data_IF_159547133732
#
_entry.id   IF_159547133732
#
_cell.length_a   1.000
_cell.length_b   1.000
_cell.length_c   1.000
_cell.angle_alpha   90.00
_cell.angle_beta   90.00
_cell.angle_gamma   90.00
#
_symmetry.space_group_name_H-M   'P 1'
#
loop_
_entity.id
_entity.type
_entity.pdbx_description
1 polymer ?
#
# COMPACT_ATOMS: atom_id res chain seq x y z
N UNK A 1 14.30 35.85 16.29
CA UNK A 1 14.95 35.79 14.94
C UNK A 1 14.88 33.90 15.00
N UNK A 2 13.84 33.23 14.54
CA UNK A 2 13.85 31.48 14.49
C UNK A 2 13.96 31.46 13.73
N UNK A 3 14.92 29.96 14.00
CA UNK A 3 16.01 29.51 12.48
C UNK A 3 15.32 28.91 11.28
N UNK A 4 16.20 29.52 10.78
CA UNK A 4 16.14 28.83 9.61
C UNK A 4 16.38 27.08 9.03
N UNK A 5 15.81 26.50 10.02
CA UNK A 5 16.17 24.95 10.60
C UNK A 5 15.08 24.17 9.67
N UNK A 6 13.84 24.72 9.49
CA UNK A 6 12.83 24.30 9.05
C UNK A 6 13.16 23.48 7.34
N UNK A 7 14.16 23.10 6.87
CA UNK A 7 13.89 22.48 5.31
C UNK A 7 13.10 21.22 5.92
N UNK A 8 12.18 21.42 4.96
CA UNK A 8 11.02 20.39 5.04
C UNK A 8 11.42 19.11 5.45
N UNK A 9 11.11 18.69 6.21
CA UNK A 9 11.54 17.16 6.64
C UNK A 9 11.22 16.13 5.77
N UNK A 10 10.32 16.67 4.86
CA UNK A 10 9.71 15.96 3.65
C UNK A 10 11.46 16.36 2.40
N UNK A 11 11.39 17.49 2.52
CA UNK A 11 12.74 17.61 1.02
C UNK A 11 14.24 16.92 1.84
N UNK A 12 14.13 16.51 3.13
CA UNK A 12 15.50 15.34 3.27
C UNK A 12 15.08 13.90 2.91
N UNK A 13 13.79 13.74 2.85
CA UNK A 13 13.33 12.43 2.48
C UNK A 13 13.52 12.60 0.62
N UNK A 14 12.93 13.57 0.13
CA UNK A 14 12.97 13.37 -1.37
C UNK A 14 14.19 14.25 -2.14
N UNK A 15 15.44 14.56 -1.58
CA UNK A 15 16.61 15.47 -2.37
C UNK A 15 17.20 14.22 -2.74
N UNK A 16 17.52 13.21 -1.70
CA UNK A 16 18.64 12.41 -2.27
C UNK A 16 18.19 11.34 -3.26
N UNK A 17 16.81 10.98 -3.17
CA UNK A 17 16.18 10.09 -4.18
C UNK A 17 16.11 10.57 -5.95
N UNK A 18 16.04 12.09 -5.62
CA UNK A 18 15.70 13.05 -6.92
C UNK A 18 16.99 13.11 -7.31
N UNK A 19 18.25 13.48 -6.18
CA UNK A 19 19.58 13.35 -6.87
C UNK A 19 20.03 12.22 -7.77
N UNK A 20 19.85 10.84 -6.81
CA UNK A 20 20.08 9.80 -7.70
C UNK A 20 19.38 9.74 -8.86
N UNK A 21 18.19 9.99 -9.05
CA UNK A 21 18.18 10.10 -10.32
C UNK A 21 18.18 11.39 -11.10
N UNK A 22 18.82 11.78 -10.48
CA UNK A 22 19.47 12.81 -11.95
C UNK A 22 20.70 12.28 -12.35
N UNK A 23 21.81 11.88 -11.45
CA UNK A 23 22.72 11.27 -11.77
C UNK A 23 22.76 10.21 -11.99
N UNK A 24 21.31 8.99 -12.43
CA UNK A 24 21.43 8.50 -13.76
C UNK A 24 20.30 8.50 -14.78
N UNK A 25 19.98 9.66 -15.00
CA UNK A 25 19.12 10.26 -15.93
C UNK A 25 20.06 11.30 -16.55
N UNK A 26 21.05 11.33 -16.66
CA UNK A 26 22.09 12.44 -17.31
C UNK A 26 22.17 11.71 -18.41
N UNK A 27 22.11 10.61 -19.06
CA UNK A 27 22.38 9.58 -20.07
C UNK A 27 21.16 9.99 -21.06
N UNK A 28 21.10 10.56 -22.74
CA UNK A 28 19.85 11.07 -23.72
C UNK A 28 18.97 10.57 -22.78
N UNK A 29 18.69 9.29 -22.72
CA UNK A 29 16.94 8.56 -22.91
C UNK A 29 16.06 9.50 -21.78
N UNK A 30 16.92 9.55 -20.77
CA UNK A 30 16.06 10.32 -19.28
C UNK A 30 16.70 11.80 -18.74
N UNK A 31 17.03 12.30 -19.80
CA UNK A 31 17.36 13.83 -19.77
C UNK A 31 16.16 14.42 -19.37
N UNK A 32 14.67 14.84 -19.87
CA UNK A 32 13.90 15.26 -19.28
C UNK A 32 13.58 14.95 -18.07
N UNK A 33 13.72 13.77 -17.70
CA UNK A 33 13.10 13.03 -15.87
C UNK A 33 14.01 14.38 -15.04
N UNK A 34 15.30 13.91 -15.79
CA UNK A 34 16.19 14.07 -14.84
C UNK A 34 16.36 16.31 -14.65
N UNK A 35 16.13 16.58 -15.24
CA UNK A 35 15.76 18.07 -15.75
C UNK A 35 14.27 18.55 -14.82
N UNK A 36 13.35 17.75 -15.14
CA UNK A 36 12.15 17.79 -13.95
C UNK A 36 12.49 17.66 -12.28
N UNK A 37 13.25 16.61 -12.09
CA UNK A 37 14.32 16.48 -10.82
C UNK A 37 14.77 17.16 -10.57
N UNK A 38 15.96 18.08 -11.14
CA UNK A 38 16.30 19.70 -10.96
C UNK A 38 15.51 20.82 -10.57
N UNK A 39 14.43 20.99 -11.20
CA UNK A 39 13.50 21.63 -11.12
C UNK A 39 13.16 21.55 -10.01
N UNK A 40 12.73 20.30 -9.99
CA UNK A 40 12.11 19.94 -8.21
C UNK A 40 12.78 20.21 -6.66
N UNK A 41 13.77 19.66 -6.92
CA UNK A 41 15.27 20.42 -5.97
C UNK A 41 14.93 21.96 -5.58
N UNK A 42 15.12 22.39 -7.09
CA UNK A 42 15.53 24.24 -6.70
C UNK A 42 14.48 24.92 -6.30
N UNK A 43 13.08 24.24 -6.19
CA UNK A 43 11.64 24.39 -6.20
C UNK A 43 11.65 24.38 -4.35
N UNK A 44 12.30 23.38 -3.89
CA UNK A 44 11.63 22.62 -2.48
C UNK A 44 13.49 23.54 -1.67
N UNK A 45 14.06 24.02 -2.39
CA UNK A 45 15.14 24.62 -1.34
C UNK A 45 14.92 26.27 -1.62
N UNK A 46 13.65 26.70 -1.90
CA UNK A 46 13.83 28.03 -2.18
C UNK A 46 13.12 28.35 -0.88
N UNK A 47 13.45 29.76 -0.27
CA UNK A 47 12.88 30.11 0.85
C UNK A 47 11.39 30.69 0.49
N UNK A 48 10.54 30.59 -0.72
CA UNK A 48 9.19 30.23 -0.65
C UNK A 48 9.09 29.41 -1.81
N UNK A 49 8.54 27.86 -1.07
CA UNK A 49 8.36 27.43 -2.30
C UNK A 49 7.24 27.07 -2.89
N UNK A 50 6.47 28.12 -2.20
CA UNK A 50 5.10 28.27 -2.83
C UNK A 50 3.91 28.97 -3.60
N UNK A 51 3.41 29.03 -4.64
CA UNK A 51 2.72 27.54 -5.19
C UNK A 51 4.16 26.67 -5.70
N UNK A 52 4.31 25.66 -6.06
CA UNK A 52 4.48 24.54 -6.71
C UNK A 52 4.14 24.76 -8.13
N UNK A 53 2.95 24.48 -8.21
CA UNK A 53 2.45 24.92 -9.84
C UNK A 53 2.54 26.17 -10.16
N UNK A 54 2.49 26.25 -11.24
CA UNK A 54 2.30 27.59 -11.92
C UNK A 54 0.86 28.02 -11.59
N UNK A 55 0.27 29.29 -11.66
CA UNK A 55 -0.74 30.07 -11.38
C UNK A 55 -1.57 29.73 -13.29
N UNK A 56 -2.02 28.79 -13.53
CA UNK A 56 -2.73 28.96 -14.74
C UNK A 56 -3.82 30.25 -14.92
N UNK A 57 -3.91 30.82 -15.70
CA UNK A 57 -5.14 31.86 -15.90
C UNK A 57 -5.68 31.59 -15.65
N UNK A 58 -7.04 31.98 -14.67
CA UNK A 58 -8.12 31.57 -14.08
C UNK A 58 -9.03 31.72 -15.61
N UNK A 59 -9.58 30.54 -15.99
CA UNK A 59 -10.98 30.24 -16.82
C UNK A 59 -11.66 30.35 -15.77
N UNK A 60 -12.81 31.13 -15.69
CA UNK A 60 -14.07 31.30 -15.35
C UNK A 60 -14.93 30.12 -14.45
N UNK A 61 -14.36 29.55 -13.81
CA UNK A 61 -15.24 28.00 -13.90
C UNK A 61 -14.71 27.21 -12.43
N UNK A 62 -13.28 27.33 -12.56
CA UNK A 62 -13.50 26.01 -11.68
C UNK A 62 -12.26 26.77 -10.38
N UNK A 63 -12.37 27.52 -10.01
CA UNK A 63 -12.09 28.11 -8.27
C UNK A 63 -12.09 27.31 -7.36
N UNK A 64 -12.84 26.14 -7.21
CA UNK A 64 -12.79 25.40 -6.18
C UNK A 64 -12.16 24.18 -6.11
N UNK A 65 -11.46 23.62 -7.53
CA UNK A 65 -10.95 22.21 -7.55
C UNK A 65 -8.99 22.64 -6.81
N UNK A 66 -8.56 24.06 -6.99
CA UNK A 66 -7.52 24.15 -6.48
C UNK A 66 -7.23 24.50 -5.34
N UNK A 67 -7.59 24.22 -4.59
CA UNK A 67 -7.50 24.54 -2.72
C UNK A 67 -7.61 23.66 -2.24
N UNK A 68 -7.88 21.85 -2.81
CA UNK A 68 -8.21 20.94 -1.97
C UNK A 68 -6.66 20.43 -1.18
N UNK A 69 -6.84 20.17 -0.27
CA UNK A 69 -5.89 20.22 0.27
C UNK A 69 -5.58 18.42 0.00
N UNK A 70 -4.12 18.02 0.05
CA UNK A 70 -3.92 17.01 -1.50
C UNK A 70 -2.86 15.75 -0.39
N UNK A 71 -2.49 14.95 -1.04
CA UNK A 71 -1.81 13.42 -0.03
C UNK A 71 -0.67 13.33 0.34
N UNK A 72 -0.06 14.56 -0.06
CA UNK A 72 1.43 15.19 0.09
C UNK A 72 1.33 15.66 1.67
N UNK A 73 2.34 15.28 2.63
CA UNK A 73 2.21 16.25 3.86
C UNK A 73 3.51 16.01 4.26
N UNK A 74 4.22 17.27 5.09
CA UNK A 74 5.30 17.74 5.48
C UNK A 74 5.88 17.23 7.22
N UNK A 75 4.98 16.60 7.48
CA UNK A 75 5.05 16.64 9.48
C UNK A 75 4.69 17.66 10.09
N UNK A 76 4.18 19.01 9.39
CA UNK A 76 4.39 20.57 10.22
C UNK A 76 2.71 20.88 9.79
N UNK A 77 2.14 21.81 10.20
CA UNK A 77 1.32 22.70 9.75
C UNK A 77 0.88 23.27 8.31
N UNK A 78 1.85 22.56 7.32
CA UNK A 78 1.79 22.99 6.08
C UNK A 78 1.19 21.64 4.92
N UNK A 79 -0.02 21.50 4.20
CA UNK A 79 -0.80 20.75 3.73
C UNK A 79 -0.43 21.31 2.14
N UNK A 80 0.38 20.29 1.17
CA UNK A 80 0.63 20.43 0.16
C UNK A 80 -1.02 20.70 -0.65
N UNK A 81 -1.36 21.00 -2.22
CA UNK A 81 -2.42 21.14 -2.70
C UNK A 81 -1.97 19.86 -3.60
N UNK A 82 -3.67 19.06 -3.97
CA UNK A 82 -2.99 18.24 -5.24
C UNK A 82 -2.38 18.54 -5.86
N UNK A 83 -2.59 19.90 -6.49
CA UNK A 83 -1.25 19.74 -7.96
C UNK A 83 0.06 20.13 -7.51
N UNK A 84 0.34 20.68 -5.93
CA UNK A 84 1.59 20.40 -5.66
C UNK A 84 2.04 18.89 -5.28
N UNK A 85 1.35 17.88 -4.84
CA UNK A 85 1.03 16.67 -4.95
C UNK A 85 1.43 15.78 -6.14
N UNK A 86 1.27 16.29 -7.13
CA UNK A 86 1.16 15.75 -8.07
C UNK A 86 2.60 16.03 -8.78
N UNK A 87 2.84 17.20 -8.64
CA UNK A 87 4.35 18.21 -9.21
C UNK A 87 5.58 17.53 -8.38
N UNK A 88 5.34 17.45 -7.12
CA UNK A 88 6.38 16.30 -6.00
C UNK A 88 6.39 15.00 -6.19
N UNK A 89 5.24 14.09 -6.90
CA UNK A 89 5.12 12.39 -7.11
C UNK A 89 5.49 12.29 -8.50
N UNK A 90 5.28 13.16 -9.42
CA UNK A 90 5.29 12.69 -11.10
C UNK A 90 6.80 12.52 -11.37
N UNK A 91 8.09 12.87 -10.89
CA UNK A 91 9.30 12.49 -10.84
C UNK A 91 9.55 10.73 -10.65
N UNK A 92 8.61 10.52 -9.65
CA UNK A 92 9.22 9.22 -9.30
C UNK A 92 8.20 8.08 -10.18
N UNK A 93 7.08 7.96 -10.42
CA UNK A 93 5.85 7.76 -11.27
C UNK A 93 6.65 7.86 -12.28
N UNK A 94 7.57 8.32 -13.16
CA UNK A 94 8.51 8.56 -13.69
C UNK A 94 9.45 7.36 -13.88
N UNK A 95 10.33 7.67 -12.99
CA UNK A 95 11.35 6.96 -12.54
C UNK A 95 10.88 5.71 -12.61
N UNK A 96 9.99 5.02 -12.12
CA UNK A 96 9.26 3.47 -12.14
C UNK A 96 8.94 3.26 -12.98
N UNK A 97 8.64 3.66 -14.52
CA UNK A 97 8.27 3.22 -15.75
C UNK A 97 9.56 3.78 -16.58
N UNK A 98 10.61 4.31 -16.16
CA UNK A 98 11.90 4.54 -16.88
C UNK A 98 12.35 3.28 -17.59
N UNK A 99 12.18 2.26 -17.06
CA UNK A 99 12.27 0.75 -17.33
C UNK A 99 14.57 0.38 -17.22
N UNK A 100 14.72 1.52 -16.80
CA UNK A 100 16.46 1.40 -16.28
C UNK A 100 16.26 1.20 -14.49
N UNK A 101 16.96 -0.13 -14.13
CA UNK A 101 16.63 -0.43 -12.68
C UNK A 101 17.28 0.92 -11.74
N UNK A 102 18.29 1.28 -12.11
CA UNK A 102 18.85 2.20 -10.95
C UNK A 102 17.59 3.76 -10.95
N UNK A 103 17.21 3.73 -12.06
CA UNK A 103 16.48 5.52 -11.57
C UNK A 103 15.02 4.72 -11.35
N UNK A 104 14.40 3.68 -11.56
CA UNK A 104 13.67 2.99 -11.14
C UNK A 104 14.12 2.33 -9.53
N UNK A 105 14.86 2.04 -8.96
CA UNK A 105 14.91 1.91 -7.24
C UNK A 105 15.00 3.00 -6.76
N UNK A 106 15.71 4.13 -7.69
CA UNK A 106 15.26 5.11 -6.27
C UNK A 106 13.91 6.06 -6.43
N UNK A 107 12.93 6.00 -7.33
CA UNK A 107 11.97 5.99 -7.66
C UNK A 107 11.10 5.35 -6.26
N UNK A 108 11.04 3.98 -6.87
CA UNK A 108 10.49 2.44 -5.65
C UNK A 108 10.56 3.32 -4.06
N UNK A 109 11.95 3.03 -3.78
CA UNK A 109 12.39 3.66 -2.48
C UNK A 109 12.08 4.97 -2.11
N UNK A 110 12.36 6.00 -2.60
CA UNK A 110 11.60 7.18 -2.10
C UNK A 110 10.07 7.02 -1.84
N UNK A 111 9.31 6.31 -2.46
CA UNK A 111 7.80 5.90 -2.13
C UNK A 111 7.67 5.05 -1.24
N UNK A 112 8.91 4.57 -0.88
CA UNK A 112 8.67 3.52 0.17
C UNK A 112 8.81 4.55 1.33
N UNK A 113 9.87 5.12 1.59
CA UNK A 113 10.29 6.30 2.57
C UNK A 113 8.69 6.90 2.61
N UNK A 114 8.36 7.71 1.87
CA UNK A 114 7.28 8.59 1.80
C UNK A 114 6.05 7.74 2.60
N UNK A 115 5.69 6.49 2.35
CA UNK A 115 4.48 5.97 2.89
C UNK A 115 5.02 5.57 4.42
N UNK A 116 6.57 5.19 4.53
CA UNK A 116 6.93 4.43 6.02
C UNK A 116 7.20 5.39 7.05
N UNK A 117 7.31 6.65 6.43
CA UNK A 117 7.03 7.58 7.52
C UNK A 117 5.77 8.88 7.62
N UNK A 118 5.00 8.41 6.88
CA UNK A 118 3.32 8.75 7.22
C UNK A 118 2.84 10.35 6.02
N UNK A 119 4.03 10.75 4.67
CA UNK A 119 4.45 11.79 4.13
C UNK A 119 2.84 11.48 3.07
N UNK A 120 2.56 10.41 2.41
CA UNK A 120 1.18 10.10 1.81
C UNK A 120 0.10 9.92 2.88
N UNK A 121 -0.83 9.85 2.54
CA UNK A 121 -2.48 10.26 3.71
C UNK A 121 -3.45 10.13 2.35
N UNK A 122 -4.61 9.82 2.92
CA UNK A 122 -5.36 9.78 2.08
C UNK A 122 -5.67 7.95 1.63
N UNK A 123 -6.41 7.83 0.41
CA UNK A 123 -7.17 6.79 0.19
C UNK A 123 -6.63 6.83 -1.38
N UNK A 124 -6.27 5.54 -1.77
CA UNK A 124 -5.64 4.77 -3.43
C UNK A 124 -6.74 4.40 -3.67
N UNK A 125 -7.44 4.47 -5.02
CA UNK A 125 -9.08 3.95 -4.99
C UNK A 125 -9.04 4.19 -6.84
N UNK A 126 -8.86 3.53 -7.97
CA UNK A 126 -8.73 4.29 -9.05
C UNK A 126 -10.08 4.76 -9.44
N UNK A 127 -10.92 4.01 -8.70
CA UNK A 127 -12.47 4.11 -8.92
C UNK A 127 -13.50 5.39 -7.49
N UNK A 128 -12.49 6.29 -7.12
CA UNK A 128 -12.75 6.94 -6.10
C UNK A 128 -12.52 8.21 -6.61
N UNK A 129 -13.76 8.82 -6.20
CA UNK A 129 -14.02 10.14 -6.74
C UNK A 129 -13.27 11.60 -6.41
N UNK A 130 -12.12 11.56 -5.89
CA UNK A 130 -11.70 12.12 -5.13
C UNK A 130 -10.54 12.33 -6.34
N UNK A 131 -9.59 13.54 -6.77
CA UNK A 131 -8.32 13.57 -7.78
C UNK A 131 -6.70 12.95 -6.73
N UNK A 132 -7.08 13.02 -5.60
CA UNK A 132 -6.41 12.59 -4.86
C UNK A 132 -5.80 11.07 -4.85
N UNK A 133 -7.46 10.60 -5.21
CA UNK A 133 -7.24 8.93 -4.98
C UNK A 133 -6.85 8.61 -5.86
N UNK A 134 -7.25 9.21 -7.12
CA UNK A 134 -6.52 8.42 -8.36
C UNK A 134 -4.84 8.72 -8.41
N UNK A 135 -4.68 9.58 -8.10
CA UNK A 135 -3.01 10.16 -7.83
C UNK A 135 -2.27 8.95 -7.26
N UNK A 136 -3.04 9.10 -6.35
CA UNK A 136 -2.49 7.45 -4.93
C UNK A 136 -2.35 6.46 -5.78
N UNK A 137 -3.52 5.98 -6.29
CA UNK A 137 -3.57 4.81 -7.48
C UNK A 137 -2.69 4.19 -8.64
N UNK A 138 -2.62 5.78 -9.51
CA UNK A 138 -1.03 5.53 -10.04
C UNK A 138 0.20 5.60 -9.46
N UNK A 139 -0.23 6.17 -8.68
CA UNK A 139 1.51 6.05 -7.78
C UNK A 139 1.85 4.43 -7.18
N UNK A 140 0.86 3.62 -7.08
CA UNK A 140 1.42 2.17 -6.63
C UNK A 140 1.13 1.06 -7.90
N UNK A 141 0.25 1.76 -9.07
CA UNK A 141 0.31 1.42 -9.97
C UNK A 141 1.71 1.46 -10.29
N UNK A 142 2.33 2.69 -10.45
CA UNK A 142 4.08 2.59 -11.07
C UNK A 142 4.67 1.76 -10.17
N UNK A 143 4.72 1.48 -8.88
CA UNK A 143 5.43 0.71 -8.30
C UNK A 143 5.54 -0.85 -8.78
N UNK A 144 3.73 -0.92 -9.16
CA UNK A 144 3.88 -2.61 -9.34
C UNK A 144 4.48 -2.80 -10.71
N UNK A 145 4.05 -1.54 -11.74
CA UNK A 145 4.37 -2.04 -13.65
C UNK A 145 6.55 -2.40 -13.25
N UNK A 146 6.94 -1.83 -12.22
CA UNK A 146 7.97 -1.92 -12.03
C UNK A 146 8.56 -3.61 -12.22
N UNK A 147 7.94 -4.33 -11.77
CA UNK A 147 8.25 -6.07 -11.79
C UNK A 147 8.15 -6.47 -13.23
N UNK A 148 7.10 -5.75 -13.90
CA UNK A 148 6.85 -6.49 -15.30
C UNK A 148 7.90 -5.67 -16.38
N UNK A 149 8.42 -4.42 -15.92
CA UNK A 149 9.43 -4.11 -16.89
C UNK A 149 10.70 -4.37 -16.94
N UNK A 150 10.96 -4.68 -15.41
CA UNK A 150 12.32 -5.16 -14.83
C UNK A 150 12.77 -6.14 -14.29
N UNK A 151 13.34 -7.46 -14.89
CA UNK A 151 13.93 -8.57 -14.28
C UNK A 151 15.01 -8.39 -13.51
N UNK A 152 14.87 -7.61 -12.20
CA UNK A 152 16.08 -7.27 -11.26
C UNK A 152 15.93 -7.80 -9.84
N UNK A 153 16.16 -8.80 -9.50
CA UNK A 153 16.01 -9.51 -7.89
C UNK A 153 15.59 -8.43 -6.88
N UNK A 154 16.66 -7.19 -6.90
CA UNK A 154 16.96 -6.13 -5.90
C UNK A 154 15.98 -5.43 -6.12
N UNK A 155 15.06 -4.90 -7.26
CA UNK A 155 13.72 -4.53 -7.59
C UNK A 155 12.37 -5.20 -6.73
N UNK A 156 12.44 -6.74 -7.21
CA UNK A 156 11.35 -7.25 -6.88
C UNK A 156 11.61 -7.08 -5.43
N UNK A 157 12.31 -7.59 -4.49
CA UNK A 157 12.41 -7.31 -2.79
C UNK A 157 11.66 -5.93 -2.40
N UNK A 158 12.43 -4.45 -3.38
CA UNK A 158 12.05 -3.11 -3.05
C UNK A 158 10.10 -3.12 -3.62
N UNK A 159 9.74 -3.72 -4.38
CA UNK A 159 8.65 -3.48 -4.95
C UNK A 159 7.53 -3.99 -3.34
N UNK A 160 8.14 -5.22 -3.32
CA UNK A 160 7.56 -5.82 -1.94
C UNK A 160 7.77 -5.17 -0.62
N UNK A 161 8.61 -4.77 -0.43
CA UNK A 161 8.92 -3.85 0.73
C UNK A 161 7.61 -2.96 0.83
N UNK A 162 7.95 -1.82 -0.80
CA UNK A 162 7.12 -0.64 -0.52
C UNK A 162 5.75 -1.33 -0.56
N UNK A 163 5.36 -2.29 -1.22
CA UNK A 163 3.90 -2.59 -1.02
C UNK A 163 2.52 -2.95 -0.41
N UNK A 164 4.38 -3.83 1.14
CA UNK A 164 3.91 -4.73 2.04
C UNK A 164 3.22 -2.83 3.07
N UNK A 165 4.05 -2.20 3.22
CA UNK A 165 3.85 -1.06 3.72
C UNK A 165 3.35 -0.13 3.69
N UNK A 166 2.68 -0.02 2.15
CA UNK A 166 1.30 0.56 1.64
C UNK A 166 0.41 -0.12 2.25
N UNK A 167 0.02 -1.11 2.48
CA UNK A 167 -0.69 -2.10 3.06
C UNK A 167 -1.06 -2.17 4.80
N UNK A 168 0.19 -1.83 5.20
CA UNK A 168 0.14 -1.75 6.27
C UNK A 168 0.35 -0.56 6.98
N UNK A 169 0.51 0.57 6.12
CA UNK A 169 0.00 2.32 6.65
C UNK A 169 -1.34 2.30 6.66
N UNK A 170 -1.84 3.08 8.18
CA UNK A 170 -3.09 3.75 8.55
C UNK A 170 -3.51 5.33 8.08
N UNK A 171 -2.49 5.72 7.27
CA UNK A 171 -2.48 6.99 6.65
C UNK A 171 -2.77 7.04 5.47
N UNK A 172 -2.04 6.09 4.41
CA UNK A 172 -2.20 5.62 3.40
C UNK A 172 -3.22 4.70 3.09
N UNK A 173 -4.57 4.70 2.73
CA UNK A 173 -6.02 3.55 2.75
C UNK A 173 -5.63 2.77 1.55
N UNK A 174 -5.47 1.78 1.39
CA UNK A 174 -5.40 1.22 -0.21
C UNK A 174 -6.94 0.18 0.01
N UNK A 175 -7.33 0.39 -0.89
CA UNK A 175 -8.75 -0.52 -1.45
C UNK A 175 -9.40 -0.33 -2.85
N UNK A 176 -9.96 -1.52 -2.91
CA UNK A 176 -10.65 -1.70 -4.19
C UNK A 176 -9.50 -2.49 -5.03
N UNK A 177 -9.38 -2.07 -6.53
CA UNK A 177 -8.69 -2.55 -7.40
C UNK A 177 -7.38 -1.81 -7.11
N UNK A 178 -6.93 -1.63 -6.24
CA UNK A 178 -5.54 -0.86 -6.21
C UNK A 178 -5.34 -2.05 -4.84
N UNK A 179 -6.00 -2.48 -4.26
CA UNK A 179 -5.47 -3.81 -3.40
C UNK A 179 -5.31 -4.46 -3.96
N UNK A 180 -6.51 -5.19 -4.68
CA UNK A 180 -6.11 -6.31 -6.04
C UNK A 180 -5.25 -6.50 -6.58
N UNK A 181 -4.38 -5.24 -7.21
CA UNK A 181 -3.43 -5.31 -8.00
C UNK A 181 -2.10 -5.36 -7.15
N UNK A 182 -2.09 -4.95 -5.86
CA UNK A 182 -0.81 -5.23 -4.56
C UNK A 182 -0.46 -6.61 -5.00
N UNK A 183 -1.50 -7.27 -4.30
CA UNK A 183 -2.35 -8.61 -3.94
C UNK A 183 -1.80 -9.24 -5.65
N UNK A 184 -1.79 -9.26 -6.32
CA UNK A 184 -1.55 -10.17 -7.20
C UNK A 184 -0.23 -9.74 -8.09
N UNK A 185 0.64 -8.19 -7.88
CA UNK A 185 1.51 -8.18 -8.31
C UNK A 185 2.86 -8.88 -7.12
N UNK A 186 2.18 -9.22 -5.55
CA UNK A 186 2.87 -10.10 -4.99
C UNK A 186 3.19 -11.75 -5.58
N UNK A 187 1.73 -11.99 -5.75
CA UNK A 187 1.78 -12.96 -6.13
C UNK A 187 2.22 -13.28 -6.93
N UNK A 188 2.12 -12.82 -8.45
CA UNK A 188 3.57 -12.57 -9.57
C UNK A 188 4.84 -12.91 -9.48
N UNK A 189 4.95 -12.34 -8.46
CA UNK A 189 6.76 -12.57 -7.83
C UNK A 189 7.20 -14.00 -7.04
N UNK A 190 5.97 -14.18 -6.30
CA UNK A 190 6.31 -15.34 -5.71
C UNK A 190 6.29 -16.41 -6.65
N UNK A 191 5.52 -16.73 -7.47
CA UNK A 191 5.67 -17.78 -8.95
C UNK A 191 6.73 -17.49 -9.49
N UNK A 192 7.06 -16.26 -10.42
CA UNK A 192 7.74 -16.01 -10.81
C UNK A 192 9.71 -15.61 -10.94
N UNK A 193 9.32 -15.08 -9.21
CA UNK A 193 10.89 -14.77 -8.99
C UNK A 193 11.87 -15.74 -9.36
N UNK A 194 13.16 -15.31 -9.62
CA UNK A 194 14.31 -16.59 -9.68
C UNK A 194 14.61 -16.80 -8.55
N UNK A 195 14.70 -16.12 -7.72
CA UNK A 195 15.32 -16.05 -6.15
C UNK A 195 14.73 -16.49 -5.25
N UNK A 196 15.05 -17.86 -4.09
CA UNK A 196 14.31 -18.35 -3.70
C UNK A 196 13.70 -17.74 -2.16
N UNK A 197 14.57 -16.10 -1.78
CA UNK A 197 14.19 -15.55 -0.87
C UNK A 197 13.24 -14.54 -1.19
N UNK A 198 13.06 -13.76 -2.60
CA UNK A 198 12.49 -13.17 -2.85
C UNK A 198 10.61 -13.81 -3.14
N UNK A 199 10.94 -15.34 -3.51
CA UNK A 199 9.68 -16.35 -3.50
C UNK A 199 9.18 -16.16 -1.98
N UNK A 200 10.32 -16.54 -1.23
CA UNK A 200 9.12 -16.72 0.37
C UNK A 200 9.17 -15.63 1.02
N UNK A 201 9.51 -14.73 0.46
CA UNK A 201 9.53 -13.00 1.36
C UNK A 201 8.27 -12.69 0.32
N UNK A 202 8.26 -13.20 -0.87
CA UNK A 202 6.68 -12.82 -1.20
C UNK A 202 5.14 -13.55 -1.05
N UNK A 203 5.65 -14.57 -0.37
CA UNK A 203 4.52 -15.72 0.03
C UNK A 203 4.01 -14.84 1.43
N UNK A 204 5.26 -14.58 2.17
CA UNK A 204 5.30 -14.38 3.74
C UNK A 204 4.56 -12.97 3.67
N UNK A 205 4.68 -12.07 2.75
CA UNK A 205 4.01 -10.27 2.31
C UNK A 205 2.34 -10.84 2.00
N UNK A 206 2.11 -11.35 1.32
CA UNK A 206 1.45 -11.92 0.70
C UNK A 206 0.26 -12.36 2.31
N UNK A 207 0.48 -13.19 3.34
CA UNK A 207 -0.14 -13.44 4.57
C UNK A 207 0.13 -12.76 5.06
N UNK A 208 1.33 -11.85 5.28
CA UNK A 208 0.66 -10.41 6.57
C UNK A 208 -0.83 -9.80 5.65
N UNK A 209 -0.39 -9.45 4.61
CA UNK A 209 -1.58 -8.41 4.11
C UNK A 209 -2.52 -9.04 4.01
N UNK A 210 -2.75 -10.40 3.84
CA UNK A 210 -4.15 -11.04 4.39
C UNK A 210 -4.68 -10.78 5.74
N UNK A 211 -3.30 -11.21 6.41
CA UNK A 211 -4.07 -11.16 8.71
C UNK A 211 -4.57 -9.30 8.34
N UNK A 212 -3.92 -8.35 7.73
CA UNK A 212 -3.92 -6.88 7.74
C UNK A 212 -5.37 -6.59 7.34
N UNK A 213 -5.63 -7.04 6.01
CA UNK A 213 -7.22 -6.96 5.01
C UNK A 213 -8.18 -7.27 6.50
N UNK A 214 -8.44 -8.43 7.34
CA UNK A 214 -8.66 -9.85 7.75
C UNK A 214 -9.20 -8.77 9.35
N UNK A 215 -7.92 -8.09 9.88
CA UNK A 215 -7.96 -8.03 11.02
C UNK A 215 -8.60 -6.54 10.98
N UNK A 216 -8.43 -5.66 10.28
CA UNK A 216 -9.09 -4.34 9.78
C UNK A 216 -10.35 -4.39 9.64
N UNK A 217 -10.98 -6.16 8.90
CA UNK A 217 -12.36 -5.69 8.46
C UNK A 217 -13.21 -5.92 9.93
N UNK A 218 -12.54 -7.41 10.54
CA UNK A 218 -13.20 -7.72 11.99
C UNK A 218 -13.59 -6.36 12.78
N UNK A 219 -12.36 -5.70 13.09
CA UNK A 219 -12.81 -4.30 13.65
C UNK A 219 -13.03 -3.80 13.47
N UNK A 220 -13.64 -3.32 11.92
CA UNK A 220 -14.27 -2.25 11.27
C UNK A 220 -13.67 -0.83 11.34
N UNK A 221 -12.33 -1.13 10.97
CA UNK A 221 -11.41 -0.19 11.58
C UNK A 221 -9.83 0.02 10.51
N UNK A 222 -9.52 0.88 9.82
CA UNK A 222 -7.76 0.84 9.35
C UNK A 222 -6.76 1.09 10.26
N UNK A 223 -7.15 1.39 11.29
CA UNK A 223 -5.90 1.56 12.49
C UNK A 223 -5.67 0.92 13.45
N UNK A 224 -6.03 -0.61 13.63
CA UNK A 224 -5.85 -1.71 14.17
C UNK A 224 -4.82 -1.76 14.29
N UNK A 225 -4.04 -2.17 15.46
CA UNK A 225 -2.30 -2.38 15.01
C UNK A 225 -2.66 -4.42 14.81
N UNK A 226 -1.69 -4.64 13.75
CA UNK A 226 -1.36 -5.90 13.34
C UNK A 226 -0.24 -6.15 13.87
N UNK A 227 0.08 -7.27 14.44
CA UNK A 227 1.53 -8.28 14.96
C UNK A 227 2.05 -8.69 13.49
N UNK A 228 3.53 -8.78 13.19
CA UNK A 228 4.08 -9.30 12.17
C UNK A 228 3.54 -11.03 12.70
N UNK A 229 3.88 -11.82 11.30
CA UNK A 229 3.26 -13.32 11.61
C UNK A 229 4.46 -13.79 11.65
N UNK A 230 4.77 -14.98 12.60
CA UNK A 230 5.96 -15.75 12.96
C UNK A 230 6.00 -16.48 11.48
N UNK A 231 6.91 -16.27 10.32
CA UNK A 231 7.00 -17.36 9.44
C UNK A 231 7.24 -18.38 9.67
N UNK A 232 8.58 -18.68 10.64
CA UNK A 232 8.86 -20.17 11.26
C UNK A 232 7.14 -21.06 10.60
N UNK A 233 6.36 -20.64 11.17
CA UNK A 233 5.05 -21.61 11.56
C UNK A 233 4.27 -21.90 10.16
N UNK A 234 4.68 -20.69 9.52
CA UNK A 234 4.15 -20.82 8.28
C UNK A 234 4.90 -21.95 6.88
N UNK A 235 6.27 -22.20 7.18
CA UNK A 235 6.97 -22.99 6.40
C UNK A 235 7.47 -24.10 6.66
N UNK A 236 6.64 -24.57 7.50
CA UNK A 236 6.40 -26.12 8.50
C UNK A 236 5.32 -26.89 7.48
N UNK A 237 4.54 -26.20 6.62
CA UNK A 237 3.81 -27.06 6.18
C UNK A 237 4.77 -28.30 5.20
N UNK A 238 4.01 -29.63 4.93
CA UNK A 238 4.56 -30.90 5.06
C UNK A 238 5.53 -31.54 3.79
N UNK A 239 5.78 -30.11 3.12
CA UNK A 239 6.72 -30.39 1.94
C UNK A 239 7.83 -29.75 1.68
N UNK A 240 8.25 -29.16 2.86
CA UNK A 240 9.67 -28.59 3.30
C UNK A 240 10.54 -29.26 4.44
N UNK A 241 10.85 -30.49 4.67
CA UNK A 241 11.85 -30.72 5.73
C UNK A 241 13.46 -30.25 5.07
N UNK A 242 13.81 -29.10 4.20
CA UNK A 242 15.24 -28.43 3.68
C UNK A 242 14.84 -27.07 3.70
N UNK A 243 13.84 -26.21 4.74
CA UNK A 243 13.62 -25.18 4.82
C UNK A 243 15.23 -24.22 5.98
N UNK A 244 16.08 -23.69 4.82
CA UNK A 244 16.97 -23.17 5.51
C UNK A 244 16.72 -22.00 6.69
N UNK A 245 17.45 -22.21 7.95
CA UNK A 245 16.96 -21.59 8.74
C UNK A 245 17.28 -19.83 9.02
N UNK A 246 18.35 -20.01 7.77
CA UNK A 246 18.81 -18.33 7.57
C UNK A 246 17.95 -17.39 6.83
N UNK A 247 17.36 -18.43 5.43
CA UNK A 247 16.22 -17.43 4.94
C UNK A 247 15.05 -17.41 5.59
N UNK A 248 14.67 -17.79 6.53
CA UNK A 248 13.48 -17.71 7.66
C UNK A 248 13.45 -16.53 8.57
N UNK A 249 14.44 -16.06 8.69
CA UNK A 249 15.33 -15.02 9.75
C UNK A 249 15.32 -14.01 9.13
N UNK A 250 15.93 -14.06 7.44
CA UNK A 250 15.69 -13.10 6.68
C UNK A 250 14.40 -12.58 6.66
N UNK A 251 13.72 -13.22 6.14
CA UNK A 251 12.44 -13.05 5.72
C UNK A 251 11.13 -12.25 7.14
N UNK A 252 11.42 -13.04 8.12
CA UNK A 252 11.54 -12.77 9.67
C UNK A 252 11.59 -11.42 9.89
N UNK A 253 12.72 -11.37 9.57
CA UNK A 253 13.41 -9.82 9.72
C UNK A 253 12.88 -8.65 8.89
N UNK A 254 12.69 -8.96 7.82
CA UNK A 254 12.24 -7.97 6.31
C UNK A 254 10.62 -7.72 7.05
N UNK A 255 9.87 -8.63 7.18
CA UNK A 255 8.15 -8.27 7.75
C UNK A 255 8.42 -7.44 9.63
N UNK A 256 8.72 -7.89 10.02
CA UNK A 256 9.38 -7.06 11.51
C UNK A 256 9.57 -5.76 10.97
N UNK A 257 10.91 -5.36 10.75
CA UNK A 257 11.02 -4.36 10.10
C UNK A 257 9.94 -3.03 9.38
N UNK A 258 9.11 -3.64 8.40
CA UNK A 258 8.17 -3.28 7.52
C UNK A 258 6.86 -2.81 9.01
N UNK A 259 6.39 -3.93 9.55
CA UNK A 259 5.76 -3.22 10.80
C UNK A 259 6.22 -2.46 11.65
N UNK A 260 7.43 -2.19 12.03
CA UNK A 260 7.84 -1.48 12.69
C UNK A 260 8.33 0.15 12.45
N UNK A 261 8.70 0.23 11.22
CA UNK A 261 8.69 1.26 10.34
C UNK A 261 7.03 2.10 10.12
N UNK A 262 6.04 1.59 10.16
CA UNK A 262 5.07 1.97 10.22
C UNK A 262 4.25 2.24 11.45
N UNK A 263 4.91 1.28 12.64
CA UNK A 263 4.14 1.89 14.01
C UNK A 263 4.74 2.76 14.38
N UNK A 264 6.35 3.34 14.26
CA UNK A 264 7.22 4.49 14.63
C UNK A 264 6.53 5.70 14.20
N UNK A 265 5.34 5.61 13.35
CA UNK A 265 5.18 7.17 13.03
C UNK A 265 3.73 7.01 13.47
N UNK A 266 2.95 5.86 14.42
CA UNK A 266 1.77 5.91 15.47
C UNK A 266 1.92 6.51 16.56
N UNK A 267 3.02 5.58 16.84
CA UNK A 267 3.81 5.81 18.31
C UNK A 267 5.14 6.38 18.33
N UNK A 268 5.45 7.95 18.27
CA UNK A 268 6.70 8.14 18.27
C UNK A 268 6.92 8.09 19.80
N UNK A 269 7.85 6.94 20.43
CA UNK A 269 8.49 6.81 21.61
C UNK A 269 9.89 8.14 21.73
N UNK A 270 9.47 8.50 22.60
CA UNK A 270 11.26 9.68 22.86
C UNK A 270 12.34 9.03 22.86
N UNK A 271 13.09 9.17 22.06
CA UNK A 271 14.33 9.13 22.08
C UNK A 271 15.52 8.75 23.51
N UNK A 272 16.45 8.13 24.07
CA UNK A 272 16.80 8.51 25.39
C UNK A 272 18.51 9.47 24.62
N UNK A 273 18.26 10.01 25.22
CA UNK A 273 19.55 11.10 24.60
C UNK A 273 20.94 10.41 24.44
N UNK A 274 21.76 10.33 23.70
CA UNK A 274 23.13 10.11 23.25
C UNK A 274 23.82 9.96 24.95
N UNK A 275 23.67 8.94 25.55
CA UNK A 275 24.85 8.69 26.41
C UNK A 275 25.51 7.29 26.22
N UNK A 276 26.83 7.25 26.40
CA UNK A 276 27.95 6.02 25.98
C UNK A 276 27.80 5.12 26.34
N UNK A 277 28.15 4.21 25.75
CA UNK A 277 28.41 2.52 25.69
C UNK A 277 27.50 1.66 27.19
N UNK A 278 26.70 0.71 26.07
CA UNK A 278 26.44 -0.77 27.00
C UNK A 278 25.79 -1.23 25.16
N UNK A 279 26.43 -2.23 25.15
CA UNK A 279 25.74 -3.41 24.12
C UNK A 279 24.42 -4.02 25.25
N UNK A 280 23.46 -3.91 24.87
CA UNK A 280 22.42 -5.10 25.35
C UNK A 280 22.18 -6.24 24.43
N UNK A 281 22.83 -6.93 25.24
CA UNK A 281 22.48 -8.55 24.32
C UNK A 281 21.07 -8.77 24.99
N UNK A 282 19.96 -8.91 23.67
CA UNK A 282 18.99 -9.48 23.67
C UNK A 282 18.34 -10.84 24.05
N UNK A 283 18.24 -11.08 25.59
CA UNK A 283 17.78 -12.18 25.81
C UNK A 283 16.40 -12.46 26.18
N UNK A 284 16.32 -13.73 25.65
CA UNK A 284 14.45 -13.78 25.23
C UNK A 284 13.56 -14.31 26.65
N UNK A 285 12.55 -13.50 26.87
CA UNK A 285 11.49 -13.34 27.39
C UNK A 285 10.52 -12.53 27.91
N UNK A 286 9.95 -11.92 27.55
CA UNK A 286 8.33 -11.56 27.59
C UNK A 286 7.49 -12.05 27.59
N UNK A 287 6.97 -12.66 28.57
CA UNK A 287 5.65 -13.66 28.37
C UNK A 287 4.54 -12.52 28.33
N UNK A 288 3.85 -12.47 27.01
CA UNK A 288 2.47 -11.97 27.03
C UNK A 288 1.19 -12.64 26.73
N UNK A 289 0.53 -13.09 28.23
CA UNK A 289 -0.51 -13.57 28.50
C UNK A 289 -1.41 -12.96 27.90
N UNK A 290 -1.75 -12.60 26.90
CA UNK A 290 -3.04 -11.94 26.36
C UNK A 290 -4.57 -13.32 26.28
N UNK A 291 -5.24 -12.95 26.95
CA UNK A 291 -6.17 -14.38 26.72
C UNK A 291 -6.89 -13.51 25.39
N UNK A 292 -6.70 -14.12 24.44
CA UNK A 292 -7.46 -14.53 23.28
C UNK A 292 -7.67 -15.83 23.08
N UNK A 293 -9.21 -16.63 23.27
CA UNK A 293 -9.68 -17.47 22.60
C UNK A 293 -9.73 -17.13 21.24
N UNK A 294 -8.94 -16.83 20.19
CA UNK A 294 -9.89 -17.22 18.83
C UNK A 294 -9.30 -18.81 18.83
N UNK A 295 -10.23 -19.89 18.37
CA UNK A 295 -9.71 -21.03 17.61
C UNK A 295 -8.56 -20.74 16.33
N UNK A 296 -7.44 -21.53 16.71
CA UNK A 296 -6.10 -21.31 16.35
C UNK A 296 -6.43 -21.59 14.96
N UNK A 297 -6.83 -21.02 13.43
CA UNK A 297 -6.39 -21.06 12.31
C UNK A 297 -5.02 -20.80 12.12
N UNK A 298 -4.02 -21.57 11.41
CA UNK A 298 -2.68 -21.19 11.22
C UNK A 298 -2.51 -20.07 10.39
N UNK A 299 -2.18 -19.34 10.13
CA UNK A 299 -2.58 -17.87 8.96
C UNK A 299 -2.28 -18.85 7.45
N UNK A 300 -1.16 -20.03 7.10
CA UNK A 300 -0.88 -20.87 5.88
C UNK A 300 -1.46 -20.90 5.66
N UNK A 301 -2.86 -21.79 6.51
CA UNK A 301 -4.20 -22.16 5.97
C UNK A 301 -5.04 -21.45 5.21
N UNK A 302 -4.59 -19.86 5.54
CA UNK A 302 -5.62 -18.99 4.61
C UNK A 302 -5.15 -18.92 3.25
N UNK A 303 -4.18 -19.52 2.66
CA UNK A 303 -3.53 -19.40 0.98
C UNK A 303 -4.14 -21.25 0.68
N UNK A 304 -4.31 -22.21 1.46
CA UNK A 304 -4.71 -23.72 0.98
C UNK A 304 -6.07 -23.74 0.81
N UNK A 305 -6.70 -23.34 -0.44
CA UNK A 305 -8.30 -23.66 -0.09
C UNK A 305 -8.56 -24.76 -0.73
N UNK A 306 -9.82 -25.01 -0.04
CA UNK A 306 -9.76 -26.85 -0.32
C UNK A 306 -11.62 -26.02 -0.93
N UNK A 307 -12.08 -27.71 -1.86
CA UNK A 307 -13.37 -26.98 -2.47
C UNK A 307 -14.57 -26.76 -1.09
N UNK A 308 -14.38 -27.07 0.00
CA UNK A 308 -15.26 -26.54 0.97
C UNK A 308 -15.33 -25.26 1.29
N UNK A 309 -14.26 -24.88 1.14
CA UNK A 309 -13.70 -22.97 1.67
C UNK A 309 -14.70 -22.07 0.25
N UNK A 310 -14.42 -23.04 -0.91
CA UNK A 310 -14.82 -22.52 -1.83
C UNK A 310 -16.68 -22.21 -1.73
N UNK A 311 -16.90 -23.58 -1.33
CA UNK A 311 -18.67 -23.25 -1.03
C UNK A 311 -18.83 -22.42 0.10
N UNK A 312 -18.09 -22.00 1.23
CA UNK A 312 -18.39 -20.81 2.23
C UNK A 312 -17.97 -19.27 1.46
N UNK A 313 -16.94 -19.57 0.56
CA UNK A 313 -17.10 -18.43 -0.08
C UNK A 313 -18.20 -17.96 -1.16
N UNK A 314 -18.85 -18.97 -1.64
CA UNK A 314 -20.00 -18.93 -2.28
C UNK A 314 -21.26 -18.41 -2.05
N UNK A 315 -20.99 -19.24 0.11
CA UNK A 315 -22.40 -19.17 0.28
C UNK A 315 -22.24 -17.40 0.82
N UNK A 316 -21.34 -17.29 1.64
CA UNK A 316 -20.55 -15.51 1.70
C UNK A 316 -21.43 -15.00 0.34
N UNK A 317 -20.93 -14.77 -0.53
CA UNK A 317 -21.32 -14.27 -1.67
C UNK A 317 -22.76 -14.22 -1.95
N UNK A 318 -23.83 -14.92 -1.49
CA UNK A 318 -24.97 -15.20 -1.72
C UNK A 318 -25.42 -14.56 -0.54
N UNK A 319 -25.09 -14.89 0.50
CA UNK A 319 -25.17 -13.86 2.08
C UNK A 319 -24.84 -12.69 1.99
N UNK A 320 -24.10 -11.98 1.23
CA UNK A 320 -23.53 -10.61 1.14
C UNK A 320 -24.57 -9.96 0.01
N UNK A 321 -24.65 -10.77 -0.93
CA UNK A 321 -25.88 -10.40 -2.01
C UNK A 321 -27.52 -9.94 -1.30
N UNK A 322 -27.68 -10.82 -0.60
CA UNK A 322 -28.41 -11.02 0.13
C UNK A 322 -28.87 -9.75 1.38
N UNK A 323 -27.81 -10.07 1.68
CA UNK A 323 -27.36 -8.53 2.99
C UNK A 323 -27.73 -6.92 2.17
N UNK A 324 -27.26 -6.97 1.30
CA UNK A 324 -26.94 -5.63 -0.06
C UNK A 324 -28.32 -5.61 -0.80
N UNK A 325 -29.25 -6.60 -1.24
CA UNK A 325 -30.61 -6.62 -1.60
C UNK A 325 -31.81 -6.16 -0.66
N UNK A 326 -31.26 -6.81 0.89
CA UNK A 326 -32.35 -6.39 1.97
C UNK A 326 -32.36 -4.71 2.15
N UNK A 327 -30.69 -4.74 2.27
CA UNK A 327 -30.41 -3.19 2.21
C UNK A 327 -31.71 -2.44 1.63
N UNK A 328 -31.30 -2.80 -0.10
CA UNK A 328 -32.66 -1.77 -1.07
C UNK A 328 -33.67 -2.21 -0.47
N UNK A 329 -34.09 -2.99 0.19
CA UNK A 329 -35.79 -3.13 0.59
C UNK A 329 -36.19 -2.67 1.85
N UNK A 330 -35.69 -2.05 2.56
CA UNK A 330 -35.70 -1.24 3.55
C UNK A 330 -36.05 0.39 2.89
N UNK A 331 -35.40 0.73 1.88
CA UNK A 331 -35.54 1.92 1.14
C UNK A 331 -37.21 1.86 0.67
N UNK A 332 -37.56 0.45 0.44
CA UNK A 332 -38.53 0.44 -0.47
C UNK A 332 -40.57 0.33 -0.15
N UNK A 333 -40.18 0.17 1.81
CA UNK A 333 -41.44 0.25 2.13
C UNK A 333 -41.91 1.08 2.67
N UNK A 334 -41.95 2.31 2.41
CA UNK A 334 -42.41 3.84 2.31
C UNK A 334 -42.60 4.15 1.01
N UNK A 335 -43.97 3.98 0.86
CA UNK A 335 -45.23 4.66 -0.34
C UNK A 335 -45.06 3.76 -1.55
N UNK A 336 -46.39 3.55 -1.68
CA UNK A 336 -47.62 2.92 -2.93
C UNK A 336 -47.27 2.52 -3.73
N UNK A 337 -47.62 0.82 -4.40
CA UNK A 337 -47.60 0.93 -5.46
C UNK A 337 -47.70 1.11 -6.79
N UNK A 338 -47.28 0.67 -8.07
CA UNK A 338 -47.49 0.83 -9.41
C UNK A 338 -46.97 -0.50 -9.46
N UNK A 339 -47.73 -1.35 -10.45
CA UNK A 339 -47.34 -2.45 -11.76
C UNK A 339 -46.15 -3.02 -12.20
N UNK A 340 -46.23 -4.04 -11.92
CA UNK A 340 -45.15 -5.24 -12.51
C UNK A 340 -45.07 -4.82 -14.30
N UNK A 341 -44.16 -4.64 -15.01
CA UNK A 341 -44.36 -4.80 -16.20
C UNK A 341 -42.42 -4.70 -16.89
N UNK A 342 -41.55 -5.71 -17.36
CA UNK A 342 -40.95 -6.01 -18.45
C UNK A 342 -39.41 -5.74 -17.40
N UNK A 343 -38.75 -6.83 -17.04
CA UNK A 343 -37.40 -6.88 -17.13
C UNK A 343 -36.80 -7.72 -18.39
N UNK A 344 -35.57 -6.81 -19.28
CA UNK A 344 -35.24 -8.01 -20.69
C UNK A 344 -34.17 -8.56 -19.88
N UNK A 345 -33.54 -9.73 -19.68
CA UNK A 345 -32.64 -10.67 -19.46
C UNK A 345 -31.43 -9.86 -19.55
N UNK A 346 -30.57 -8.89 -18.68
CA UNK A 346 -29.21 -8.69 -18.52
C UNK A 346 -28.73 -10.08 -18.01
N UNK A 347 -27.88 -10.66 -18.62
CA UNK A 347 -26.61 -10.92 -17.93
C UNK A 347 -25.90 -10.00 -17.35
N UNK A 348 -25.80 -9.23 -16.57
CA UNK A 348 -24.88 -8.37 -15.92
C UNK A 348 -24.22 -8.62 -14.33
N UNK A 349 -22.88 -8.43 -14.35
CA UNK A 349 -22.12 -8.76 -13.34
C UNK A 349 -22.72 -7.37 -12.27
N UNK A 350 -23.81 -8.20 -11.80
CA UNK A 350 -24.30 -7.48 -10.27
C UNK A 350 -22.92 -7.09 -9.56
N UNK A 351 -22.31 -6.14 -9.57
CA UNK A 351 -21.21 -5.43 -8.55
C UNK A 351 -22.00 -4.70 -7.11
N UNK A 352 -22.22 -5.78 -6.30
CA UNK A 352 -22.66 -5.71 -4.65
C UNK A 352 -22.19 -4.77 -4.63
N UNK A 353 -22.76 -3.48 -4.19
CA UNK A 353 -22.68 -2.51 -3.27
C UNK A 353 -22.42 -2.53 -1.58
N UNK A 354 -21.43 -3.55 -1.08
CA UNK A 354 -20.89 -3.92 0.07
C UNK A 354 -20.56 -2.33 0.39
N UNK A 355 -21.30 -1.50 1.06
CA UNK A 355 -21.51 -0.31 2.32
C UNK A 355 -19.79 0.22 3.02
N UNK A 356 -19.53 -1.24 3.39
CA UNK A 356 -17.92 -1.34 4.24
C UNK A 356 -17.00 -1.57 2.81
N UNK A 357 -15.97 -0.64 2.92
CA UNK A 357 -14.91 -0.86 2.15
C UNK A 357 -14.14 -1.90 2.62
N UNK A 358 -14.21 -1.76 4.09
CA UNK A 358 -13.22 -2.68 4.63
C UNK A 358 -13.54 -4.58 4.34
N UNK A 359 -15.15 -4.49 4.67
CA UNK A 359 -15.61 -5.69 4.10
C UNK A 359 -15.51 -6.19 2.86
N UNK A 360 -15.45 -4.96 2.05
CA UNK A 360 -15.57 -5.19 0.53
C UNK A 360 -14.29 -5.89 0.29
N UNK A 361 -13.07 -4.88 0.57
CA UNK A 361 -11.80 -5.45 -0.01
C UNK A 361 -11.63 -6.97 0.78
N UNK A 362 -12.14 -7.43 2.30
CA UNK A 362 -11.83 -8.62 2.33
C UNK A 362 -12.60 -9.68 1.39
N UNK A 363 -13.47 -9.57 1.42
CA UNK A 363 -14.25 -10.14 0.22
C UNK A 363 -13.25 -10.55 -1.00
N UNK A 364 -12.97 -9.31 -1.63
CA UNK A 364 -12.34 -9.87 -3.11
C UNK A 364 -11.10 -9.97 -2.97
N UNK A 365 -10.22 -9.63 -2.06
CA UNK A 365 -8.96 -10.34 -1.57
C UNK A 365 -9.02 -11.89 -1.74
N UNK A 366 -10.38 -12.37 -1.07
CA UNK A 366 -10.94 -13.26 -0.63
C UNK A 366 -10.80 -14.12 -1.78
N UNK A 367 -11.77 -13.60 -2.76
CA UNK A 367 -11.92 -14.37 -3.94
C UNK A 367 -10.92 -14.14 -4.72
N UNK A 368 -10.04 -13.61 -5.02
CA UNK A 368 -9.05 -13.16 -5.60
C UNK A 368 -8.11 -14.26 -5.23
N UNK A 369 -7.78 -14.44 -4.21
CA UNK A 369 -6.86 -15.68 -3.89
C UNK A 369 -7.22 -17.31 -4.46
N UNK A 370 -8.84 -17.17 -4.17
CA UNK A 370 -9.13 -18.55 -4.48
C UNK A 370 -9.22 -19.11 -5.90
N UNK A 371 -9.40 -17.74 -6.70
CA UNK A 371 -8.79 -18.00 -8.22
C UNK A 371 -7.64 -17.76 -8.85
N UNK A 372 -6.66 -17.71 -8.04
CA UNK A 372 -5.49 -17.90 -8.20
C UNK A 372 -4.76 -19.11 -8.04
N UNK A 373 -5.47 -19.80 -6.54
CA UNK A 373 -4.88 -21.14 -5.92
C UNK A 373 -5.45 -22.24 -6.99
N UNK A 374 -6.41 -22.11 -7.80
CA UNK A 374 -6.78 -22.87 -9.01
C UNK A 374 -6.29 -23.01 -9.85
N UNK A 375 -5.27 -22.32 -10.22
CA UNK A 375 -4.01 -22.15 -11.09
C UNK A 375 -2.61 -22.36 -10.98
#
# INVERSE_FOLDING_TARGET
MASSEADSRLKQVLAPSLEKIIKNGSWRKHSKLAHECKSLVDKLSSPNPYPLSSPESPTAGDASASSAAGPVYDGGAHEYSVADSEVILSPFVKACSSGNPKIAEAGVDCIQKLISHGYLRGEADPDGSLPESKLLAGLIDSVCKCVESISDEGIELLVLKTLLSAVTSTSLRIHGDCLLQIVRTCYDIYLGSKNVVNQTTAKASLIQMLVIVFRRMEADSSTVPVQPIVVAELMEAPEAADGDPGMTVFVQGFITKIMQDIDGVLNPVPLPEKGSGAVPVHDGAFESRINATVEGTNPADLLDSTDKDMLDAKYWEISMYKTALEGRKGELDGEDGAAIVGMPERDDDLEVQIGNKLRRDAFLVFRALCKLSMK
#
